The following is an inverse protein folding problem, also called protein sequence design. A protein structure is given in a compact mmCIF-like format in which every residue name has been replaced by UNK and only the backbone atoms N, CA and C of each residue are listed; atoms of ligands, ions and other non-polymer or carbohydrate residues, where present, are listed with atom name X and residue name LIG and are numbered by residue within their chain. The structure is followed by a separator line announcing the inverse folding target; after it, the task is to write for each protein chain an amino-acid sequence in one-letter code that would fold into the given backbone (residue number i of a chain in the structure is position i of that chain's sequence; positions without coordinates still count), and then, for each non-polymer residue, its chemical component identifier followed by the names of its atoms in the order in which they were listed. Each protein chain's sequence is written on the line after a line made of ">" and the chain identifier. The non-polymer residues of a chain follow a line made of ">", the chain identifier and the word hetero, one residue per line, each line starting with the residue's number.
data_IF_413514007630
#
_entry.id   IF_413514007630
#
_cell.length_a   1.000
_cell.length_b   1.000
_cell.length_c   1.000
_cell.angle_alpha   90.00
_cell.angle_beta   90.00
_cell.angle_gamma   90.00
#
_symmetry.space_group_name_H-M   'P 1'
#
loop_
_entity.id
_entity.type
_entity.pdbx_description
1 polymer ?
#
# COMPACT_ATOMS: atom_id res chain seq x y z
N UNK A 1 -21.74 -60.11 25.01
CA UNK A 1 -21.57 -61.64 24.24
C UNK A 1 -20.75 -61.32 22.83
N UNK A 2 -19.86 -61.67 22.65
CA UNK A 2 -19.11 -62.74 22.07
C UNK A 2 -18.94 -62.93 20.86
N UNK A 3 -18.49 -62.41 19.33
CA UNK A 3 -17.63 -63.59 19.39
C UNK A 3 -16.30 -63.49 18.36
N UNK A 4 -15.28 -63.95 18.97
CA UNK A 4 -13.76 -63.98 18.50
C UNK A 4 -13.98 -64.53 16.97
N UNK A 5 -12.84 -64.66 16.26
CA UNK A 5 -12.54 -65.82 15.43
C UNK A 5 -12.22 -65.26 14.15
N UNK A 6 -11.28 -65.59 13.13
CA UNK A 6 -9.39 -66.27 13.35
C UNK A 6 -8.82 -65.14 12.45
N UNK A 7 -7.17 -65.33 12.61
CA UNK A 7 -6.19 -65.49 12.38
C UNK A 7 -6.04 -66.09 10.73
N UNK A 8 -5.48 -65.55 9.80
CA UNK A 8 -5.09 -66.05 8.83
C UNK A 8 -3.70 -64.83 8.35
N UNK A 9 -2.29 -65.68 8.85
CA UNK A 9 -1.12 -64.91 8.25
C UNK A 9 -0.43 -66.19 6.94
N UNK A 10 -0.33 -65.32 5.80
CA UNK A 10 1.08 -65.12 5.02
C UNK A 10 0.86 -63.87 4.01
N UNK A 11 1.48 -63.20 4.37
CA UNK A 11 3.21 -63.16 3.60
C UNK A 11 2.75 -62.75 1.97
N UNK A 12 3.46 -61.37 1.50
CA UNK A 12 3.80 -60.90 0.25
C UNK A 12 4.25 -59.17 0.56
N UNK A 13 5.48 -58.93 0.84
CA UNK A 13 6.31 -58.62 -0.44
C UNK A 13 5.34 -57.39 -1.41
N UNK A 14 5.82 -56.16 -0.98
CA UNK A 14 7.25 -55.97 -1.71
C UNK A 14 7.22 -54.50 -0.79
N UNK A 15 8.41 -53.99 -0.30
CA UNK A 15 8.71 -52.72 -0.45
C UNK A 15 9.23 -52.13 -1.06
N UNK A 16 8.18 -50.95 -1.25
CA UNK A 16 8.64 -49.52 -2.25
C UNK A 16 8.47 -48.07 -1.49
N UNK A 17 9.22 -48.03 -0.70
CA UNK A 17 9.63 -46.62 -0.49
C UNK A 17 10.15 -46.05 -1.89
N UNK A 18 9.41 -45.78 -2.39
CA UNK A 18 9.96 -44.65 -3.43
C UNK A 18 10.64 -43.06 -2.87
N UNK A 19 11.84 -43.28 -2.33
CA UNK A 19 12.56 -42.63 -2.11
C UNK A 19 13.35 -41.80 -3.38
N UNK A 20 12.28 -40.25 -3.51
CA UNK A 20 12.73 -39.73 -4.64
C UNK A 20 12.92 -37.89 -4.31
N UNK A 21 14.33 -38.25 -3.68
CA UNK A 21 14.84 -37.42 -3.45
C UNK A 21 14.78 -36.05 -4.62
N UNK A 22 14.44 -34.87 -4.69
CA UNK A 22 14.43 -34.04 -5.66
C UNK A 22 15.46 -33.38 -5.76
N UNK A 23 16.48 -34.40 -6.74
CA UNK A 23 17.94 -33.44 -6.86
C UNK A 23 17.72 -32.19 -7.04
N UNK A 24 18.14 -30.90 -5.88
CA UNK A 24 18.57 -29.91 -6.22
C UNK A 24 19.35 -29.89 -7.67
N UNK A 25 18.91 -29.62 -8.82
CA UNK A 25 19.74 -28.81 -10.10
C UNK A 25 20.11 -27.52 -10.29
N UNK A 26 20.71 -27.34 -8.82
CA UNK A 26 21.58 -26.23 -9.31
C UNK A 26 22.20 -26.07 -11.00
N UNK A 27 21.26 -25.84 -11.98
CA UNK A 27 21.45 -26.37 -13.54
C UNK A 27 21.90 -24.33 -13.79
N UNK A 28 22.74 -23.30 -13.32
CA UNK A 28 22.95 -22.60 -13.74
C UNK A 28 22.78 -22.22 -15.21
N UNK A 29 22.14 -21.77 -16.39
CA UNK A 29 22.66 -21.44 -17.83
C UNK A 29 23.40 -20.12 -17.58
N UNK A 30 24.58 -20.32 -17.18
CA UNK A 30 25.69 -18.75 -18.10
C UNK A 30 25.18 -18.68 -19.29
N UNK A 31 24.87 -17.65 -19.33
CA UNK A 31 24.21 -16.50 -20.93
C UNK A 31 23.26 -16.93 -21.39
N UNK A 32 22.73 -16.13 -21.33
CA UNK A 32 22.33 -14.88 -22.22
C UNK A 32 22.85 -13.78 -22.08
N UNK A 33 23.33 -13.08 -23.44
CA UNK A 33 23.90 -11.57 -23.77
C UNK A 33 22.24 -11.03 -23.54
N UNK A 34 21.69 -10.63 -22.59
CA UNK A 34 20.98 -9.46 -23.02
C UNK A 34 21.29 -8.38 -23.86
N UNK A 35 20.35 -8.19 -24.97
CA UNK A 35 20.97 -7.13 -25.34
C UNK A 35 20.92 -5.83 -24.88
N UNK A 36 21.82 -5.34 -24.44
CA UNK A 36 21.98 -3.98 -23.90
C UNK A 36 21.01 -3.22 -24.16
N UNK A 37 20.05 -3.29 -23.26
CA UNK A 37 19.04 -2.35 -23.91
C UNK A 37 19.58 -1.18 -23.41
N UNK A 38 20.42 -0.25 -24.23
CA UNK A 38 21.44 0.95 -24.06
C UNK A 38 19.98 1.78 -23.74
N UNK A 39 19.18 1.84 -22.71
CA UNK A 39 19.06 3.19 -22.35
C UNK A 39 20.14 3.84 -22.43
N UNK A 40 20.72 5.02 -23.96
CA UNK A 40 20.92 5.12 -23.90
C UNK A 40 21.14 6.90 -22.81
N UNK A 41 21.37 6.97 -22.04
CA UNK A 41 21.47 8.09 -20.98
C UNK A 41 21.29 9.38 -21.42
N UNK A 42 20.85 9.11 -22.61
CA UNK A 42 20.66 10.89 -23.72
C UNK A 42 19.04 11.24 -23.04
N UNK A 43 18.85 11.02 -21.71
CA UNK A 43 17.71 12.28 -20.73
C UNK A 43 18.73 13.59 -20.91
N UNK A 44 18.90 14.57 -22.17
CA UNK A 44 18.71 15.79 -21.86
C UNK A 44 17.72 16.42 -21.02
N UNK A 45 18.08 17.74 -19.75
CA UNK A 45 17.45 18.63 -20.50
C UNK A 45 17.09 19.08 -18.48
N UNK A 46 17.01 20.25 -17.93
CA UNK A 46 16.31 20.56 -17.09
C UNK A 46 14.48 20.43 -16.84
N UNK A 47 14.42 19.61 -18.00
CA UNK A 47 12.56 20.19 -18.22
C UNK A 47 11.74 19.21 -17.04
N UNK A 48 12.38 17.71 -16.76
CA UNK A 48 11.24 17.05 -15.64
C UNK A 48 11.77 18.11 -14.51
N UNK A 49 12.11 18.34 -14.11
CA UNK A 49 12.46 19.71 -12.84
C UNK A 49 11.67 20.32 -13.02
N UNK A 50 10.98 20.58 -13.93
CA UNK A 50 10.34 22.01 -14.27
C UNK A 50 9.02 21.36 -13.96
N UNK A 51 8.16 19.98 -14.55
CA UNK A 51 7.59 19.52 -14.69
C UNK A 51 6.57 19.07 -13.35
N UNK A 52 8.10 18.71 -12.66
CA UNK A 52 7.46 17.72 -11.15
C UNK A 52 7.39 19.65 -9.95
N UNK A 53 8.23 19.94 -10.15
CA UNK A 53 8.14 21.51 -9.57
C UNK A 53 6.66 22.22 -9.50
N UNK A 54 5.92 22.20 -10.94
CA UNK A 54 4.68 22.58 -11.57
C UNK A 54 3.53 21.64 -10.71
N UNK A 55 3.74 20.24 -10.64
CA UNK A 55 3.07 19.55 -10.29
C UNK A 55 2.54 19.36 -8.64
N UNK A 56 4.06 19.78 -7.86
CA UNK A 56 3.86 19.18 -6.58
C UNK A 56 3.28 20.74 -5.90
N UNK A 57 3.67 22.26 -6.47
CA UNK A 57 3.08 23.16 -6.54
C UNK A 57 1.39 23.26 -6.88
N UNK A 58 0.81 22.72 -7.69
CA UNK A 58 -0.47 22.33 -7.63
C UNK A 58 -0.80 21.73 -6.01
N UNK A 59 -0.15 20.58 -6.19
CA UNK A 59 -0.89 19.81 -5.19
C UNK A 59 -0.87 20.61 -4.21
N UNK A 60 0.31 21.26 -3.69
CA UNK A 60 0.47 22.23 -2.49
C UNK A 60 -0.72 23.41 -2.50
N UNK A 61 -0.75 23.96 -3.38
CA UNK A 61 -1.95 25.09 -3.39
C UNK A 61 -3.21 23.84 -3.69
N UNK A 62 -3.98 23.12 -4.32
CA UNK A 62 -5.03 22.67 -3.74
C UNK A 62 -4.76 21.85 -2.32
N UNK A 63 -3.90 21.63 -1.56
CA UNK A 63 -4.25 20.73 -0.10
C UNK A 63 -3.95 22.12 0.27
N UNK A 64 -3.68 23.29 0.88
CA UNK A 64 -3.65 24.50 1.83
C UNK A 64 -5.07 25.31 0.94
N UNK A 65 -5.97 25.24 -0.23
CA UNK A 65 -7.08 25.92 -0.57
C UNK A 65 -8.48 24.91 0.57
N UNK A 66 -8.00 23.58 0.32
CA UNK A 66 -8.68 22.39 0.75
C UNK A 66 -8.88 22.72 2.56
N UNK A 67 -7.83 22.96 3.21
CA UNK A 67 -7.44 22.99 4.67
C UNK A 67 -8.13 24.50 4.88
N UNK A 68 -7.65 25.58 4.15
CA UNK A 68 -8.09 26.57 4.65
C UNK A 68 -9.65 27.08 4.94
N UNK A 69 -10.69 26.23 3.36
CA UNK A 69 -12.00 26.21 3.54
C UNK A 69 -12.50 25.66 4.61
N UNK A 70 -11.51 24.17 5.21
CA UNK A 70 -12.08 23.44 6.31
C UNK A 70 -12.14 24.10 7.53
N UNK A 71 -10.58 24.89 7.50
CA UNK A 71 -10.83 25.80 9.14
C UNK A 71 -11.19 26.91 9.35
N UNK A 72 -11.72 26.90 7.83
CA UNK A 72 -11.97 28.66 8.01
C UNK A 72 -11.14 29.64 8.04
N UNK A 73 -9.91 29.56 7.65
CA UNK A 73 -8.65 30.24 7.80
C UNK A 73 -8.36 31.08 6.94
N UNK A 74 -7.57 31.96 6.62
CA UNK A 74 -6.97 32.98 5.56
C UNK A 74 -5.96 31.50 5.13
N UNK A 75 -5.75 31.16 3.76
CA UNK A 75 -4.32 30.71 3.41
C UNK A 75 -3.14 30.69 3.89
N UNK A 76 -3.06 32.15 4.07
CA UNK A 76 -1.57 32.69 4.05
C UNK A 76 -1.41 32.46 5.89
N UNK A 77 -2.62 31.85 6.65
CA UNK A 77 -2.11 31.45 7.79
C UNK A 77 -1.15 29.49 8.03
N UNK A 78 -1.40 28.95 6.62
CA UNK A 78 -1.07 27.77 6.45
C UNK A 78 0.50 27.66 6.18
N UNK A 79 1.45 26.62 7.04
CA UNK A 79 2.56 26.98 6.63
C UNK A 79 2.61 25.41 5.92
N UNK A 80 3.34 25.03 5.04
CA UNK A 80 4.12 23.75 4.26
C UNK A 80 5.30 23.93 5.25
N UNK A 81 4.74 22.16 6.04
CA UNK A 81 5.94 21.90 6.58
C UNK A 81 7.29 20.70 5.92
N UNK A 82 6.41 19.61 5.12
CA UNK A 82 7.05 18.82 4.44
C UNK A 82 6.30 18.60 3.12
N UNK A 83 7.15 18.17 1.76
CA UNK A 83 6.53 17.99 0.51
C UNK A 83 7.38 16.59 0.42
N UNK A 84 6.85 15.08 0.07
CA UNK A 84 7.61 14.32 -0.06
C UNK A 84 6.98 13.42 -1.35
N UNK A 85 7.54 13.06 -2.46
CA UNK A 85 6.97 12.43 -3.54
C UNK A 85 6.71 10.92 -2.73
N UNK A 86 5.50 9.96 -3.18
CA UNK A 86 4.89 9.50 -2.90
C UNK A 86 4.12 8.10 -4.46
N UNK A 87 4.66 7.21 -4.51
CA UNK A 87 3.45 6.35 -5.31
C UNK A 87 2.93 5.45 -4.48
N UNK A 88 1.36 5.65 -4.61
CA UNK A 88 0.28 5.07 -3.75
C UNK A 88 -0.18 3.53 -4.60
N UNK A 89 -0.59 2.64 -3.73
CA UNK A 89 -0.67 1.34 -4.31
C UNK A 89 -2.15 1.10 -5.32
N UNK A 90 -3.13 2.34 -5.02
CA UNK A 90 -4.37 2.41 -5.90
C UNK A 90 -4.74 3.74 -5.80
N UNK A 91 -5.81 4.15 -6.37
CA UNK A 91 -6.63 5.30 -6.28
C UNK A 91 -7.19 5.87 -5.70
N UNK A 92 -7.27 5.35 -4.26
CA UNK A 92 -7.84 6.11 -3.00
C UNK A 92 -6.57 7.07 -2.40
N UNK A 93 -5.78 7.10 -3.04
CA UNK A 93 -4.24 7.36 -2.35
C UNK A 93 -3.73 7.62 -1.05
N UNK A 94 -3.89 6.17 -0.55
CA UNK A 94 -4.26 5.78 0.89
C UNK A 94 -5.21 6.03 1.67
N UNK A 95 -6.13 7.00 1.36
CA UNK A 95 -7.18 7.16 1.97
C UNK A 95 -8.57 6.47 1.71
N UNK A 96 -8.73 4.65 1.68
CA UNK A 96 -9.95 4.39 1.17
C UNK A 96 -11.33 4.19 2.16
N UNK A 97 -12.41 4.51 1.48
CA UNK A 97 -13.68 5.04 2.28
C UNK A 97 -14.48 3.58 2.20
N UNK A 98 -14.93 3.28 3.23
CA UNK A 98 -15.53 1.96 3.12
C UNK A 98 -16.96 2.00 2.30
N UNK A 99 -17.13 1.46 1.66
CA UNK A 99 -17.92 0.65 0.50
C UNK A 99 -17.27 1.01 -0.48
N UNK A 100 -16.09 1.85 -0.94
CA UNK A 100 -16.13 2.00 -2.04
C UNK A 100 -15.05 1.32 -3.12
N UNK A 101 -14.72 0.91 -4.17
CA UNK A 101 -14.03 0.24 -4.83
C UNK A 101 -13.13 1.16 -5.16
N UNK A 102 -11.74 0.83 -5.09
CA UNK A 102 -10.62 1.62 -5.85
C UNK A 102 -9.56 0.58 -6.97
N UNK A 103 -9.27 1.63 -7.92
CA UNK A 103 -8.57 0.97 -8.79
C UNK A 103 -7.17 0.24 -8.22
N UNK A 104 -6.54 -0.78 -8.35
CA UNK A 104 -5.34 -0.83 -7.60
C UNK A 104 -4.04 -0.88 -9.06
N UNK A 105 -4.08 0.49 -9.03
CA UNK A 105 -2.83 1.38 -10.12
C UNK A 105 -2.01 1.74 -9.36
N UNK A 106 -0.75 1.36 -9.49
CA UNK A 106 0.39 3.04 -9.07
C UNK A 106 0.54 4.13 -9.40
N UNK A 107 0.02 4.73 -8.72
CA UNK A 107 -0.20 6.24 -8.67
C UNK A 107 0.88 7.36 -7.83
N UNK A 108 1.76 7.63 -8.54
CA UNK A 108 2.29 8.93 -8.71
C UNK A 108 1.91 9.88 -7.60
N UNK A 109 1.97 10.72 -6.93
CA UNK A 109 2.00 11.19 -5.68
C UNK A 109 2.77 12.07 -4.83
N UNK A 110 1.91 13.34 -3.83
CA UNK A 110 2.67 13.58 -3.12
C UNK A 110 2.11 13.50 -1.62
N UNK A 111 2.59 13.47 -0.65
CA UNK A 111 1.97 13.48 1.03
C UNK A 111 3.07 14.65 0.83
N UNK A 112 1.67 15.68 1.66
CA UNK A 112 1.83 17.22 1.85
C UNK A 112 1.70 17.22 3.70
N UNK A 113 2.66 18.17 4.54
CA UNK A 113 2.31 18.10 5.47
C UNK A 113 2.03 19.84 6.27
N UNK A 114 0.91 20.07 6.34
CA UNK A 114 0.57 21.42 6.41
C UNK A 114 0.32 21.74 8.17
N UNK A 115 0.95 22.79 8.17
CA UNK A 115 1.02 23.30 9.87
C UNK A 115 -0.08 24.35 9.77
N UNK A 116 -1.02 24.39 9.93
CA UNK A 116 -2.24 25.18 10.47
C UNK A 116 -2.35 25.58 12.26
N UNK A 117 -2.32 26.61 12.62
CA UNK A 117 -2.63 27.22 14.17
C UNK A 117 -1.10 26.13 14.73
N UNK A 118 -1.61 25.45 15.78
CA UNK A 118 -0.45 24.78 16.39
C UNK A 118 -0.92 22.98 15.78
N UNK A 119 -1.03 22.73 14.86
CA UNK A 119 -1.40 21.18 14.46
C UNK A 119 -0.99 21.04 13.35
N UNK A 120 -0.67 19.77 12.79
CA UNK A 120 0.03 19.24 11.39
C UNK A 120 -1.27 18.56 10.85
N UNK A 121 -1.14 18.88 9.52
CA UNK A 121 -2.49 18.10 8.89
C UNK A 121 -1.68 17.13 7.62
N UNK A 122 -2.02 16.05 7.65
CA UNK A 122 -1.40 15.41 6.34
C UNK A 122 -2.20 15.37 5.21
N UNK A 123 -1.96 15.73 4.10
CA UNK A 123 -2.54 15.59 2.96
C UNK A 123 -1.87 14.55 1.91
N UNK A 124 -2.71 14.12 1.32
CA UNK A 124 -2.38 13.11 -0.01
C UNK A 124 -2.88 13.39 -1.50
N UNK A 125 -1.75 13.54 -2.29
CA UNK A 125 -2.40 13.76 -3.81
C UNK A 125 -1.63 12.97 -4.66
N UNK A 126 -2.48 13.09 -6.11
CA UNK A 126 -1.85 12.24 -7.07
C UNK A 126 -1.19 13.47 -7.85
N UNK A 127 -0.38 13.64 -9.12
CA UNK A 127 0.19 14.74 -9.99
C UNK A 127 -1.17 15.16 -10.56
N UNK A 128 -2.35 14.77 -10.65
CA UNK A 128 -3.15 15.87 -11.20
C UNK A 128 -3.75 16.75 -10.37
N UNK A 129 -3.65 16.90 -8.88
CA UNK A 129 -3.99 17.94 -8.09
C UNK A 129 -5.32 17.31 -6.88
N UNK A 130 -5.56 16.25 -7.56
CA UNK A 130 -6.78 15.70 -6.34
C UNK A 130 -5.99 15.14 -5.16
N UNK A 131 -6.57 15.92 -3.74
CA UNK A 131 -6.26 16.21 -2.53
C UNK A 131 -7.08 15.33 -1.81
N UNK A 132 -6.56 14.49 -0.90
CA UNK A 132 -7.65 14.47 0.40
C UNK A 132 -6.82 14.13 1.53
N UNK A 133 -7.50 14.83 2.60
CA UNK A 133 -6.78 14.28 3.98
C UNK A 133 -7.30 13.02 4.42
N UNK A 134 -6.37 12.05 4.96
CA UNK A 134 -6.40 10.79 5.48
C UNK A 134 -5.91 10.89 7.00
N UNK A 135 -7.19 11.01 7.39
CA UNK A 135 -7.35 11.27 8.81
C UNK A 135 -7.80 12.40 9.32
N UNK A 136 -9.27 12.89 8.66
CA UNK A 136 -9.48 13.99 9.60
C UNK A 136 -9.29 13.32 11.46
N UNK A 137 -9.78 14.11 12.38
CA UNK A 137 -9.99 14.20 13.94
C UNK A 137 -10.78 12.50 13.94
N UNK A 138 -9.97 11.38 13.76
CA UNK A 138 -10.48 10.56 14.49
C UNK A 138 -11.40 10.94 15.38
N UNK A 139 -12.73 10.15 15.17
CA UNK A 139 -13.06 9.99 15.98
C UNK A 139 -12.60 8.92 17.04
N UNK A 140 -11.79 9.72 18.14
CA UNK A 140 -11.65 8.74 19.36
C UNK A 140 -12.50 7.35 18.87
N UNK A 141 -11.90 6.21 18.72
CA UNK A 141 -12.48 5.12 19.55
C UNK A 141 -11.98 5.16 20.73
N UNK A 142 -12.87 5.58 21.33
CA UNK A 142 -12.83 5.61 22.93
C UNK A 142 -12.09 3.97 23.36
N UNK A 143 -11.26 3.48 23.60
CA UNK A 143 -10.85 2.34 23.99
C UNK A 143 -11.94 2.02 25.14
N UNK A 144 -13.29 1.69 24.95
CA UNK A 144 -13.95 1.09 25.75
C UNK A 144 -15.84 1.73 25.39
N UNK A 145 -15.60 1.94 24.36
CA UNK A 145 -16.80 2.56 23.40
C UNK A 145 -17.97 1.80 22.60
N UNK A 146 -17.44 0.21 22.79
CA UNK A 146 -17.68 -0.91 21.87
C UNK A 146 -18.97 -1.59 22.69
N UNK A 147 -20.47 -1.04 22.36
CA UNK A 147 -21.63 -1.19 23.45
C UNK A 147 -22.40 -2.12 23.00
N UNK A 148 -21.65 -3.13 22.01
CA UNK A 148 -22.36 -3.87 20.75
C UNK A 148 -22.93 -5.08 22.05
N UNK A 149 -22.52 -5.13 22.77
CA UNK A 149 -23.04 -6.30 24.05
C UNK A 149 -22.73 -7.92 23.23
N UNK A 150 -21.94 -7.83 22.36
CA UNK A 150 -21.59 -9.14 21.09
C UNK A 150 -20.36 -9.88 22.26
N UNK A 151 -19.77 -11.00 22.45
CA UNK A 151 -19.16 -11.43 23.00
C UNK A 151 -18.20 -11.73 21.46
N UNK A 152 -16.54 -11.07 21.71
CA UNK A 152 -15.83 -11.47 20.76
C UNK A 152 -16.02 -12.80 20.15
N UNK A 153 -16.21 -13.77 19.25
CA UNK A 153 -15.81 -14.23 18.17
C UNK A 153 -14.60 -14.65 17.85
N UNK A 154 -13.55 -15.44 18.19
CA UNK A 154 -12.22 -15.92 17.17
C UNK A 154 -13.12 -16.47 15.69
N UNK A 155 -12.68 -15.69 14.98
CA UNK A 155 -12.87 -15.99 13.47
C UNK A 155 -11.80 -17.50 13.34
N UNK A 156 -12.14 -18.24 12.86
CA UNK A 156 -12.00 -20.26 13.04
C UNK A 156 -11.02 -20.29 12.02
#
# INVERSE_FOLDING_TARGET
>A
MKSTIELTLVLGMVLTTCQSNPTFVDTSPLSSPQPADTFDGTLSTPQIALTHSSTQEIAVQASRNDLSRRLNINADQITVVNVTEVTWSDTSLGCPQPGMVYAQVLTPGYMIQLKANERIYTYQSDTKGNVAECGGPEFPVTPGEIQDGQPWMPVP
#
